data_IF_088532868080
#
_entry.id   IF_088532868080
#
_cell.length_a   1.000
_cell.length_b   1.000
_cell.length_c   1.000
_cell.angle_alpha   90.00
_cell.angle_beta   90.00
_cell.angle_gamma   90.00
#
_symmetry.space_group_name_H-M   'P 1'
#
loop_
_entity.id
_entity.type
_entity.pdbx_description
1 polymer ?
#
# COMPACT_ATOMS: atom_id res chain seq x y z
N UNK A 1 -1.81 -4.53 -6.56
CA UNK A 1 -3.02 -5.79 -6.98
C UNK A 1 -3.89 -4.82 -6.74
N UNK A 2 -4.88 -4.82 -8.04
CA UNK A 2 -6.26 -4.49 -7.33
C UNK A 2 -6.94 -5.38 -9.07
N UNK A 3 -8.79 -5.24 -8.65
CA UNK A 3 -9.03 -5.80 -10.61
C UNK A 3 -9.32 -5.15 -11.50
N UNK A 4 -9.17 -3.83 -11.79
CA UNK A 4 -9.39 -2.33 -12.35
C UNK A 4 -9.14 -1.75 -11.07
N UNK A 5 -9.78 -0.20 -11.15
CA UNK A 5 -9.84 0.74 -10.57
C UNK A 5 -9.69 0.36 -8.68
N UNK A 6 -8.90 0.89 -8.20
CA UNK A 6 -9.38 0.96 -6.97
C UNK A 6 -9.00 2.03 -5.77
N UNK A 7 -9.74 1.82 -4.60
CA UNK A 7 -10.03 2.59 -4.04
C UNK A 7 -10.42 2.47 -2.73
N UNK A 8 -9.34 2.05 -2.00
CA UNK A 8 -9.88 1.20 -0.57
C UNK A 8 -9.17 1.61 0.77
N UNK A 9 -9.81 1.68 2.25
CA UNK A 9 -9.44 1.95 3.05
C UNK A 9 -9.12 0.03 3.72
N UNK A 10 -8.16 -0.32 4.41
CA UNK A 10 -7.71 -1.01 5.42
C UNK A 10 -7.16 -0.12 6.64
N UNK A 11 -8.57 -0.82 7.35
CA UNK A 11 -8.42 -0.61 8.97
C UNK A 11 -7.40 -1.29 9.98
N UNK A 12 -7.02 -0.49 11.15
CA UNK A 12 -6.03 -1.43 12.13
C UNK A 12 -4.95 -2.51 11.42
N UNK A 13 -4.77 -2.13 10.46
CA UNK A 13 -3.05 -2.22 9.65
C UNK A 13 -1.78 -2.72 10.63
N UNK A 14 -1.24 -3.45 10.53
CA UNK A 14 0.22 -3.63 11.45
C UNK A 14 0.94 -2.74 10.81
N UNK A 15 2.34 -2.69 11.73
CA UNK A 15 3.22 -1.65 11.37
C UNK A 15 3.99 -1.60 10.40
N UNK A 16 4.06 -2.72 9.34
CA UNK A 16 4.77 -2.93 8.25
C UNK A 16 3.63 -3.63 7.47
N UNK A 17 3.93 -2.97 5.98
CA UNK A 17 3.02 -3.38 4.61
C UNK A 17 4.24 -3.54 4.07
N UNK A 18 3.84 -4.46 2.91
CA UNK A 18 4.79 -4.77 1.75
C UNK A 18 4.30 -5.07 0.72
N UNK A 19 4.68 -4.14 -0.56
CA UNK A 19 4.38 -4.29 -1.87
C UNK A 19 5.49 -4.96 -3.08
N UNK A 20 5.25 -5.87 -3.00
CA UNK A 20 5.72 -6.80 -3.94
C UNK A 20 5.89 -6.26 -5.78
N UNK A 21 6.64 -6.33 -6.07
CA UNK A 21 6.89 -6.10 -7.34
C UNK A 21 7.68 -6.97 -8.04
N UNK A 22 6.57 -8.06 -8.51
CA UNK A 22 7.20 -9.47 -9.50
C UNK A 22 8.18 -9.04 -10.85
N UNK A 23 7.46 -8.26 -11.55
CA UNK A 23 8.64 -7.82 -12.96
C UNK A 23 10.40 -7.67 -12.73
N UNK A 24 9.82 -6.27 -11.62
CA UNK A 24 11.21 -5.87 -11.55
C UNK A 24 11.84 -6.61 -10.11
N UNK A 25 11.35 -7.40 -9.25
CA UNK A 25 11.72 -8.44 -8.16
C UNK A 25 12.26 -7.63 -7.46
N UNK A 26 11.30 -6.97 -6.86
CA UNK A 26 11.94 -6.00 -5.52
C UNK A 26 10.53 -6.09 -4.78
N UNK A 27 11.03 -5.31 -3.35
CA UNK A 27 9.73 -5.19 -2.59
C UNK A 27 10.29 -3.76 -1.87
N UNK A 28 8.93 -3.17 -1.76
CA UNK A 28 8.87 -1.81 -1.12
C UNK A 28 8.06 -2.65 0.45
N UNK A 29 9.27 -2.19 1.30
CA UNK A 29 8.71 -1.93 2.68
C UNK A 29 8.63 -0.37 3.03
N UNK A 30 6.86 -0.89 3.81
CA UNK A 30 6.32 0.53 4.26
C UNK A 30 6.22 -0.05 5.88
N UNK A 31 7.02 0.43 6.49
CA UNK A 31 7.07 0.86 7.98
C UNK A 31 6.30 2.37 8.31
N UNK A 32 5.38 2.62 9.73
CA UNK A 32 4.04 3.06 9.99
C UNK A 32 4.06 3.02 11.36
N UNK A 33 4.58 4.56 12.05
CA UNK A 33 4.06 4.52 13.61
C UNK A 33 2.78 5.65 13.88
N UNK A 34 2.14 5.75 14.91
CA UNK A 34 1.20 6.61 14.81
C UNK A 34 -0.12 6.33 14.16
N UNK A 35 -0.13 5.71 13.22
CA UNK A 35 -0.94 5.79 12.02
C UNK A 35 -1.12 4.34 11.69
N UNK A 36 -2.90 4.21 12.22
CA UNK A 36 -3.42 2.85 12.36
C UNK A 36 -3.82 2.22 10.77
N UNK A 37 -4.47 3.08 10.04
CA UNK A 37 -4.93 2.64 8.75
C UNK A 37 -4.07 2.51 7.83
N UNK A 38 -4.63 2.12 6.52
CA UNK A 38 -3.83 2.16 5.38
C UNK A 38 -4.97 2.59 3.85
N UNK A 39 -4.70 3.29 3.33
CA UNK A 39 -5.17 3.45 1.89
C UNK A 39 -4.80 3.06 0.98
N UNK A 40 -5.22 2.30 -0.12
CA UNK A 40 -4.43 1.55 -1.21
C UNK A 40 -5.37 2.25 -2.70
N UNK A 41 -4.59 2.92 -3.84
CA UNK A 41 -5.32 3.71 -4.85
C UNK A 41 -4.73 3.63 -5.69
N UNK A 42 -5.65 3.63 -7.18
CA UNK A 42 -5.12 3.62 -8.52
C UNK A 42 -6.05 3.52 -9.34
N UNK A 43 -6.03 4.87 -10.29
CA UNK A 43 -7.27 5.51 -10.74
C UNK A 43 -8.10 4.35 -11.54
N UNK A 44 -7.20 3.71 -12.56
CA UNK A 44 -6.80 2.59 -13.45
C UNK A 44 -7.82 3.50 -14.56
N UNK A 45 -7.82 3.14 -16.08
CA UNK A 45 -7.83 3.28 -17.27
C UNK A 45 -8.63 5.03 -16.75
N UNK A 46 -10.06 5.29 -16.79
CA UNK A 46 -11.21 5.36 -17.12
C UNK A 46 -11.05 6.83 -16.31
N UNK A 47 -10.54 6.74 -15.01
CA UNK A 47 -10.30 8.15 -13.95
C UNK A 47 -9.24 8.34 -14.31
N UNK A 48 -8.18 7.64 -14.73
CA UNK A 48 -6.91 8.56 -15.37
C UNK A 48 -7.00 10.02 -16.21
N UNK A 49 -7.78 8.98 -17.03
CA UNK A 49 -8.11 10.24 -18.58
C UNK A 49 -8.92 11.45 -18.17
N UNK A 50 -9.84 11.35 -16.57
CA UNK A 50 -10.57 12.31 -16.08
C UNK A 50 -9.91 12.98 -14.69
N UNK A 51 -8.03 13.32 -14.38
CA UNK A 51 -7.78 13.64 -13.73
C UNK A 51 -7.07 14.80 -14.95
N UNK A 52 -7.37 16.01 -14.75
CA UNK A 52 -6.45 16.88 -15.51
C UNK A 52 -4.96 17.12 -15.65
N UNK A 53 -4.41 16.68 -14.22
CA UNK A 53 -3.03 16.62 -14.11
C UNK A 53 -2.55 15.13 -13.63
N UNK A 54 -2.67 14.31 -14.42
CA UNK A 54 -2.12 12.79 -14.28
C UNK A 54 -2.23 12.40 -15.80
N UNK A 55 -1.59 11.70 -16.33
CA UNK A 55 -1.38 11.33 -17.90
C UNK A 55 -2.15 9.65 -18.13
N UNK A 56 -2.61 9.67 -18.76
CA UNK A 56 -3.64 8.50 -19.18
C UNK A 56 -3.39 7.30 -19.03
N UNK A 57 -2.03 6.73 -19.37
CA UNK A 57 -1.25 5.63 -19.06
C UNK A 57 -0.88 5.94 -17.77
N UNK A 58 -0.48 6.54 -16.75
CA UNK A 58 0.04 6.90 -16.13
C UNK A 58 -0.29 5.69 -14.79
N UNK A 59 -1.34 5.67 -14.41
CA UNK A 59 -1.91 4.44 -13.83
C UNK A 59 -1.46 2.99 -13.92
N UNK A 60 -0.89 2.91 -15.27
CA UNK A 60 0.27 1.48 -15.46
C UNK A 60 1.43 1.37 -15.05
N UNK A 61 1.89 2.87 -13.83
CA UNK A 61 3.31 3.20 -13.28
C UNK A 61 3.28 3.56 -11.82
N UNK A 62 1.77 3.53 -11.55
CA UNK A 62 1.74 4.35 -9.84
C UNK A 62 1.13 2.61 -9.55
N UNK A 63 1.46 2.80 -7.91
CA UNK A 63 -0.03 2.49 -6.88
C UNK A 63 0.20 3.34 -5.67
N UNK A 64 -0.49 4.08 -5.08
CA UNK A 64 -0.69 4.64 -4.03
C UNK A 64 -1.18 3.96 -2.71
N UNK A 65 0.16 3.59 -1.83
CA UNK A 65 -0.08 2.84 -0.92
C UNK A 65 0.22 3.97 1.02
N UNK A 66 -0.71 4.30 0.97
CA UNK A 66 -0.69 5.51 2.46
C UNK A 66 -1.31 5.05 3.40
N UNK A 67 -0.45 5.45 4.10
CA UNK A 67 -0.36 5.14 5.83
C UNK A 67 -1.41 6.11 6.85
N UNK A 68 -2.56 5.83 7.47
CA UNK A 68 -3.56 6.96 7.54
C UNK A 68 -3.93 6.67 8.91
N UNK A 69 -5.02 7.54 9.39
CA UNK A 69 -6.09 7.81 10.91
C UNK A 69 -7.32 7.86 10.25
N UNK A 70 -8.07 6.73 9.44
CA UNK A 70 -9.61 7.02 8.78
C UNK A 70 -10.17 6.48 9.89
N UNK A 71 -10.39 5.63 10.43
CA UNK A 71 -11.27 4.90 11.28
C UNK A 71 -11.51 5.88 12.76
N UNK A 72 -10.52 5.82 13.16
CA UNK A 72 -9.87 6.69 14.75
C UNK A 72 -9.67 7.77 14.12
N UNK A 73 -10.67 8.88 14.81
CA UNK A 73 -9.68 10.64 14.41
C UNK A 73 -8.67 10.40 15.56
N UNK A 74 -7.53 11.76 15.36
CA UNK A 74 -6.69 12.50 15.95
C UNK A 74 -7.21 13.43 16.70
N UNK A 75 -7.55 13.22 18.06
CA UNK A 75 -8.30 14.66 18.95
C UNK A 75 -7.20 15.09 19.95
N UNK A 76 -6.91 16.20 19.95
CA UNK A 76 -5.58 16.74 20.79
C UNK A 76 -6.47 17.71 21.84
N UNK A 77 -5.82 18.17 23.04
CA UNK A 77 -6.38 19.06 23.32
C UNK A 77 -5.21 20.45 23.88
N UNK A 78 -5.27 21.41 24.27
CA UNK A 78 -4.15 22.01 24.25
C UNK A 78 -3.16 21.64 25.06
N UNK A 79 -2.07 21.88 24.18
CA UNK A 79 -0.78 21.80 24.26
C UNK A 79 -0.56 20.07 24.10
N UNK A 80 -1.41 19.53 23.90
CA UNK A 80 -1.10 17.83 23.23
C UNK A 80 -0.64 17.72 22.07
N UNK A 81 0.76 16.80 21.22
CA UNK A 81 1.28 16.67 20.09
C UNK A 81 0.71 15.70 19.64
N UNK A 82 0.60 15.18 18.33
CA UNK A 82 0.25 14.29 17.68
C UNK A 82 1.60 13.63 16.68
N UNK A 83 1.94 12.41 16.47
CA UNK A 83 3.00 12.27 15.16
C UNK A 83 2.96 11.15 14.40
N UNK A 84 2.81 11.38 13.12
CA UNK A 84 2.84 10.02 11.88
C UNK A 84 4.47 9.92 11.39
N UNK A 85 4.19 8.69 11.33
CA UNK A 85 5.66 8.89 10.77
C UNK A 85 5.36 7.19 9.61
N UNK A 86 6.39 7.64 8.43
CA UNK A 86 6.01 6.86 7.21
C UNK A 86 7.45 6.51 7.09
N UNK A 87 7.84 5.43 6.79
CA UNK A 87 9.06 5.14 6.35
C UNK A 87 8.68 4.03 4.84
N UNK A 88 9.83 4.15 4.22
CA UNK A 88 9.97 3.42 3.04
C UNK A 88 10.73 2.52 2.71
N UNK A 89 11.01 1.60 2.32
CA UNK A 89 12.81 1.10 2.16
C UNK A 89 12.52 0.23 0.66
N UNK A 90 13.44 0.27 0.30
CA UNK A 90 13.31 -1.14 -1.00
C UNK A 90 14.24 -2.03 -1.04
N UNK A 91 13.97 -3.64 -0.77
CA UNK A 91 14.82 -4.19 -0.22
C UNK A 91 14.94 -5.22 -1.49
N UNK A 92 15.89 -6.67 -2.05
CA UNK A 92 16.14 -7.43 -2.82
C UNK A 92 14.69 -8.53 -2.47
N UNK A 93 13.77 -8.89 -3.83
CA UNK A 93 12.93 -9.66 -3.32
C UNK A 93 13.54 -11.11 -2.80
N UNK A 94 13.73 -11.04 -1.48
CA UNK A 94 13.64 -12.66 -1.48
C UNK A 94 12.03 -13.77 -1.08
N UNK A 95 11.37 -12.20 -1.31
CA UNK A 95 9.90 -12.78 -0.68
C UNK A 95 9.40 -13.56 -2.67
N UNK A 96 10.06 -13.13 -3.47
CA UNK A 96 9.62 -13.98 -4.97
C UNK A 96 10.64 -15.32 -5.20
N UNK A 97 11.17 -15.75 -4.00
CA UNK A 97 12.04 -17.51 -4.23
C UNK A 97 11.33 -18.60 -3.91
N UNK A 98 10.00 -17.81 -3.25
CA UNK A 98 9.36 -19.24 -3.07
C UNK A 98 9.56 -19.26 -1.51
N UNK A 99 11.07 -18.94 -0.77
CA UNK A 99 11.39 -19.90 0.31
C UNK A 99 10.91 -19.28 1.79
N UNK A 100 9.63 -18.83 1.52
CA UNK A 100 9.03 -18.00 3.11
C UNK A 100 7.52 -19.16 3.26
N UNK A 101 7.46 -19.60 4.42
CA UNK A 101 6.23 -20.45 4.62
C UNK A 101 5.05 -19.58 4.86
N UNK A 102 4.27 -19.08 4.00
CA UNK A 102 2.92 -18.53 3.62
C UNK A 102 2.59 -18.45 4.58
N UNK A 103 1.54 -19.84 5.35
CA UNK A 103 0.92 -19.89 6.08
C UNK A 103 0.62 -18.97 7.13
N UNK A 104 1.37 -18.57 8.25
CA UNK A 104 1.75 -17.93 9.56
C UNK A 104 1.58 -16.55 9.82
N UNK A 105 2.29 -15.85 8.99
CA UNK A 105 1.93 -14.04 8.83
C UNK A 105 1.45 -13.36 8.22
N UNK A 106 0.68 -13.76 7.09
CA UNK A 106 0.64 -13.14 5.66
C UNK A 106 -1.03 -13.26 5.64
N UNK A 107 -1.59 -11.98 5.69
CA UNK A 107 -3.24 -11.83 5.18
C UNK A 107 -2.96 -11.01 3.85
N UNK A 108 -2.64 -11.41 3.30
CA UNK A 108 -2.33 -11.20 1.54
C UNK A 108 -3.32 -10.63 1.08
N UNK A 109 -3.39 -9.93 0.64
CA UNK A 109 -4.96 -8.94 -0.34
C UNK A 109 -4.81 -9.25 -1.67
N UNK A 110 -5.09 -10.37 -2.59
CA UNK A 110 -4.80 -10.37 -3.58
C UNK A 110 -6.16 -9.96 -4.80
N UNK A 111 -5.83 -8.79 -5.55
CA UNK A 111 -6.43 -9.43 -6.97
C UNK A 111 -5.63 -8.20 -7.96
N UNK A 112 -5.63 -7.80 -8.94
CA UNK A 112 -4.14 -8.04 -10.17
C UNK A 112 -3.55 -6.85 -10.01
N UNK A 113 -3.98 -5.70 -10.98
CA UNK A 113 -3.24 -4.02 -11.05
C UNK A 113 -2.12 -3.46 -10.48
N UNK A 114 -0.90 -2.97 -11.49
CA UNK A 114 -0.75 -3.13 -12.41
C UNK A 114 -0.14 -4.78 -12.74
N UNK A 115 -0.32 -5.35 -13.44
CA UNK A 115 -0.05 -6.76 -14.59
C UNK A 115 1.50 -7.58 -13.52
N UNK A 116 1.82 -6.70 -12.55
CA UNK A 116 3.38 -7.26 -12.00
C UNK A 116 3.25 -6.58 -9.94
N UNK A 117 1.97 -5.99 -10.01
CA UNK A 117 2.56 -5.04 -8.38
C UNK A 117 1.36 -5.94 -7.32
N UNK A 118 1.82 -6.96 -6.75
CA UNK A 118 1.28 -7.51 -5.76
C UNK A 118 1.14 -6.62 -3.91
N UNK A 119 0.41 -6.30 -3.24
CA UNK A 119 0.40 -6.02 -1.94
C UNK A 119 0.07 -7.19 -1.01
N UNK A 120 1.11 -7.10 0.33
CA UNK A 120 1.22 -8.16 1.25
C UNK A 120 0.95 -7.16 2.33
N UNK A 121 -0.12 -7.39 3.27
CA UNK A 121 -0.05 -6.70 4.39
C UNK A 121 0.46 -7.69 5.67
N UNK A 122 1.60 -7.56 6.11
CA UNK A 122 2.75 -8.30 6.78
C UNK A 122 1.86 -8.19 8.65
N UNK A 123 1.46 -9.42 8.52
CA UNK A 123 0.42 -9.80 10.49
C UNK A 123 1.44 -10.15 11.46
#
# INVERSE_FOLDING_TARGET
MFESEVDKVYLSTPTKIAILDHERKRTFVLQKDGLGDAVVWNPWDKKAKALPDFGDDEYKHVLCVETACVEKPITLKPGEEWKGRQEISAVPSSYCSGQLNTEKYFKAIRRSVPRHLSLQILY
#
